data_IF_465493486341
#
_entry.id   IF_465493486341
#
_cell.length_a   1.000
_cell.length_b   1.000
_cell.length_c   1.000
_cell.angle_alpha   90.00
_cell.angle_beta   90.00
_cell.angle_gamma   90.00
#
_symmetry.space_group_name_H-M   'P 1'
#
loop_
_entity.id
_entity.type
_entity.pdbx_description
1 polymer ?
#
# COMPACT_ATOMS: atom_id res chain seq x y z
N UNK A 1 7.96 51.13 16.74
CA UNK A 1 8.51 50.19 17.41
C UNK A 1 8.34 48.58 17.33
N UNK A 2 7.00 48.86 16.61
CA UNK A 2 6.39 47.53 16.52
C UNK A 2 6.52 46.89 15.73
N UNK A 3 6.92 47.38 14.44
CA UNK A 3 7.33 46.46 13.14
C UNK A 3 8.20 45.43 13.00
N UNK A 4 9.09 45.76 14.13
CA UNK A 4 10.02 44.41 14.39
C UNK A 4 10.14 43.15 14.50
N UNK A 5 8.97 43.00 15.31
CA UNK A 5 8.31 41.83 16.27
C UNK A 5 7.58 40.90 14.93
N UNK A 6 6.71 41.28 14.53
CA UNK A 6 6.10 40.92 13.43
C UNK A 6 6.86 40.13 12.28
N UNK A 7 7.51 40.52 11.72
CA UNK A 7 8.79 40.14 10.91
C UNK A 7 9.47 38.70 11.87
N UNK A 8 10.19 38.73 13.03
CA UNK A 8 11.02 38.23 13.38
C UNK A 8 10.20 36.77 13.90
N UNK A 9 8.91 36.75 13.87
CA UNK A 9 7.66 35.72 14.30
C UNK A 9 7.73 34.61 13.39
N UNK A 10 7.08 35.63 11.95
CA UNK A 10 7.10 34.81 10.64
C UNK A 10 8.13 34.89 9.97
N UNK A 11 9.22 34.88 10.01
CA UNK A 11 10.39 34.57 9.81
C UNK A 11 11.00 33.23 10.41
N UNK A 12 10.94 33.02 11.85
CA UNK A 12 10.99 31.68 12.36
C UNK A 12 9.87 31.03 12.24
N UNK A 13 8.51 31.44 11.53
CA UNK A 13 7.50 30.31 12.01
C UNK A 13 7.73 29.46 10.82
N UNK A 14 8.44 29.89 9.59
CA UNK A 14 8.55 29.77 8.22
C UNK A 14 9.93 29.37 8.26
N UNK A 15 11.16 29.22 8.68
CA UNK A 15 11.82 28.49 9.35
C UNK A 15 11.58 27.24 10.36
N UNK A 16 11.32 26.85 10.72
CA UNK A 16 10.76 25.59 11.96
C UNK A 16 9.69 24.96 10.91
N UNK A 17 8.71 25.69 9.83
CA UNK A 17 8.10 24.80 8.58
C UNK A 17 9.15 24.05 7.58
N UNK A 18 9.95 24.72 7.25
CA UNK A 18 10.92 24.44 6.19
C UNK A 18 11.77 23.26 6.99
N UNK A 19 12.40 23.50 8.43
CA UNK A 19 13.24 22.58 8.68
C UNK A 19 12.17 20.90 8.75
N UNK A 20 10.48 21.16 9.12
CA UNK A 20 10.18 20.08 9.19
C UNK A 20 9.53 19.52 8.23
N UNK A 21 9.38 20.01 6.59
CA UNK A 21 9.69 19.98 5.52
C UNK A 21 10.83 19.08 4.83
N UNK A 22 11.68 19.63 5.35
CA UNK A 22 13.46 18.80 5.27
C UNK A 22 13.21 17.46 5.59
N UNK A 23 12.83 17.53 6.92
CA UNK A 23 13.47 16.65 7.36
C UNK A 23 12.03 15.31 7.54
N UNK A 24 10.93 15.57 6.57
CA UNK A 24 10.02 14.44 6.65
C UNK A 24 10.17 13.89 4.93
N UNK A 25 11.01 14.91 4.03
CA UNK A 25 11.31 14.58 2.80
C UNK A 25 13.08 13.86 3.28
N UNK A 26 13.09 14.16 3.90
CA UNK A 26 14.59 13.31 4.22
C UNK A 26 14.52 11.91 4.33
N UNK A 27 13.55 11.75 4.90
CA UNK A 27 12.88 10.46 6.15
C UNK A 27 12.52 9.70 4.74
N UNK A 28 11.86 10.21 3.81
CA UNK A 28 10.89 9.37 2.74
C UNK A 28 11.91 9.26 1.69
N UNK A 29 13.18 10.14 1.16
CA UNK A 29 14.66 9.48 0.07
C UNK A 29 15.07 8.52 1.24
N UNK A 30 15.33 8.32 2.38
CA UNK A 30 16.08 7.34 3.42
C UNK A 30 15.52 6.10 3.34
N UNK A 31 13.93 6.36 3.32
CA UNK A 31 13.09 5.28 3.02
C UNK A 31 12.86 4.90 1.77
N UNK A 32 13.11 5.50 0.84
CA UNK A 32 12.72 4.45 -0.92
C UNK A 32 14.55 3.99 -1.49
N UNK A 33 15.15 4.80 -0.61
CA UNK A 33 17.02 4.20 -0.57
C UNK A 33 16.81 2.49 -0.14
N UNK A 34 16.68 2.78 1.27
CA UNK A 34 16.97 1.47 1.69
C UNK A 34 15.71 0.78 1.51
N UNK A 35 14.65 0.47 1.05
CA UNK A 35 13.21 -0.33 0.76
C UNK A 35 14.16 -0.40 -0.84
N UNK A 36 14.04 0.23 -1.65
CA UNK A 36 15.35 -0.19 -3.10
C UNK A 36 16.76 -1.16 -3.12
N UNK A 37 17.29 -0.94 -2.21
CA UNK A 37 18.80 -1.79 -1.43
C UNK A 37 18.06 -2.79 -1.24
N UNK A 38 16.95 -3.13 -0.25
CA UNK A 38 16.81 -4.45 -0.14
C UNK A 38 16.32 -5.13 -1.26
N UNK A 39 15.45 -4.78 -1.79
CA UNK A 39 14.52 -4.98 -2.63
C UNK A 39 15.26 -6.06 -4.08
N UNK A 40 16.50 -4.88 -4.08
CA UNK A 40 17.49 -5.46 -5.65
C UNK A 40 18.36 -6.90 -4.52
N UNK A 41 18.55 -6.96 -3.37
CA UNK A 41 19.32 -7.86 -2.64
C UNK A 41 18.29 -9.17 -2.65
N UNK A 42 17.10 -9.05 -2.46
CA UNK A 42 16.38 -9.95 -2.25
C UNK A 42 15.81 -10.35 -3.37
N UNK A 43 15.65 -9.63 -4.66
CA UNK A 43 16.09 -10.47 -5.63
C UNK A 43 16.79 -11.40 -6.13
N UNK A 44 18.12 -10.99 -6.22
CA UNK A 44 19.05 -11.74 -6.40
C UNK A 44 18.94 -13.04 -5.32
N UNK A 45 18.45 -12.79 -4.03
CA UNK A 45 19.05 -13.72 -2.87
C UNK A 45 17.44 -15.30 -3.52
N UNK A 46 16.08 -14.28 -3.81
CA UNK A 46 15.13 -15.04 -4.39
C UNK A 46 15.51 -15.93 -5.53
N UNK A 47 15.98 -15.47 -6.85
CA UNK A 47 16.67 -15.84 -7.92
C UNK A 47 17.41 -16.89 -7.25
N UNK A 48 18.17 -17.00 -6.35
CA UNK A 48 19.04 -18.03 -6.48
C UNK A 48 18.60 -19.46 -5.43
N UNK A 49 17.32 -18.98 -4.86
CA UNK A 49 16.65 -19.99 -3.79
C UNK A 49 15.47 -20.57 -4.70
N UNK A 50 14.71 -19.93 -5.42
CA UNK A 50 13.82 -20.87 -6.26
C UNK A 50 14.29 -21.34 -7.79
N UNK A 51 15.43 -20.65 -7.91
CA UNK A 51 16.12 -20.91 -9.94
C UNK A 51 15.09 -20.10 -10.57
N UNK A 52 15.47 -20.54 -11.64
CA UNK A 52 14.86 -19.53 -12.80
C UNK A 52 13.58 -19.74 -13.60
N UNK A 53 13.24 -21.08 -13.39
CA UNK A 53 12.02 -21.24 -13.90
C UNK A 53 11.10 -20.76 -12.72
N UNK A 54 11.12 -21.23 -11.57
CA UNK A 54 10.07 -21.05 -10.95
C UNK A 54 9.76 -19.26 -10.02
N UNK A 55 11.09 -18.62 -10.03
CA UNK A 55 11.11 -17.10 -10.23
C UNK A 55 10.40 -16.49 -11.74
N UNK A 56 10.67 -17.06 -12.38
CA UNK A 56 9.91 -17.28 -13.95
C UNK A 56 8.16 -17.06 -13.59
N UNK A 57 8.13 -17.99 -13.58
CA UNK A 57 6.73 -18.46 -12.98
C UNK A 57 5.80 -17.39 -12.02
N UNK A 58 6.52 -16.98 -10.79
CA UNK A 58 5.88 -16.08 -9.83
C UNK A 58 6.28 -14.75 -10.64
N UNK A 59 6.87 -14.50 -11.24
CA UNK A 59 7.02 -12.39 -11.77
C UNK A 59 5.67 -12.84 -12.89
N UNK A 60 5.79 -14.16 -13.73
CA UNK A 60 4.41 -13.87 -14.69
C UNK A 60 3.30 -14.18 -14.55
N UNK A 61 3.11 -14.93 -13.14
CA UNK A 61 1.81 -14.74 -12.46
C UNK A 61 1.82 -13.49 -11.43
N UNK A 62 2.60 -13.11 -11.01
CA UNK A 62 2.15 -12.43 -10.15
C UNK A 62 2.50 -10.60 -10.92
N UNK A 63 2.57 -10.71 -12.37
CA UNK A 63 2.43 -9.61 -13.21
C UNK A 63 1.21 -9.29 -13.55
N UNK A 64 0.19 -10.64 -13.77
CA UNK A 64 -0.90 -10.43 -14.24
C UNK A 64 -2.07 -9.70 -13.01
N UNK A 65 -1.39 -10.13 -11.88
CA UNK A 65 -2.03 -9.71 -10.27
C UNK A 65 -1.64 -8.03 -10.48
N UNK A 66 -0.56 -7.76 -10.80
CA UNK A 66 0.32 -6.75 -10.63
C UNK A 66 -0.74 -5.34 -11.56
N UNK A 67 -1.04 -5.54 -12.74
CA UNK A 67 -2.40 -4.81 -13.45
C UNK A 67 -3.01 -4.04 -12.51
N UNK A 68 -3.70 -4.68 -11.14
CA UNK A 68 -4.77 -4.16 -10.62
C UNK A 68 -3.93 -3.19 -9.69
N UNK A 69 -2.60 -2.76 -9.34
CA UNK A 69 -1.93 -1.98 -8.66
C UNK A 69 -2.19 -0.29 -9.64
N UNK A 70 -2.71 -0.46 -10.83
CA UNK A 70 -3.06 0.81 -11.30
C UNK A 70 -3.91 1.87 -10.37
N UNK A 71 -4.71 0.95 -10.18
CA UNK A 71 -6.11 1.90 -9.18
C UNK A 71 -5.90 2.08 -7.85
N UNK A 72 -4.66 1.13 -7.16
CA UNK A 72 -4.84 1.43 -5.77
C UNK A 72 -3.97 2.74 -6.17
N UNK A 73 -3.02 3.15 -6.68
CA UNK A 73 -2.18 4.03 -6.99
C UNK A 73 -3.11 5.69 -7.56
N UNK A 74 -4.15 5.70 -8.14
CA UNK A 74 -5.21 6.44 -8.55
C UNK A 74 -5.41 6.83 -7.44
N UNK A 75 -6.05 6.09 -6.44
CA UNK A 75 -7.83 6.40 -5.30
C UNK A 75 -6.56 6.92 -4.40
N UNK A 76 -5.11 6.03 -3.95
CA UNK A 76 -4.54 6.81 -2.88
C UNK A 76 -4.21 7.98 -3.21
N UNK A 77 -3.36 8.60 -4.50
CA UNK A 77 -3.40 10.40 -4.16
C UNK A 77 -5.04 10.85 -3.94
N UNK A 78 -6.55 10.04 -4.33
CA UNK A 78 -7.45 10.75 -3.78
C UNK A 78 -8.12 10.78 -2.47
N UNK A 79 -7.84 10.11 -2.04
CA UNK A 79 -8.09 9.88 -0.61
C UNK A 79 -7.18 10.47 0.55
N UNK A 80 -5.47 11.09 0.25
CA UNK A 80 -4.76 11.73 0.53
C UNK A 80 -5.18 13.25 1.28
N UNK A 81 -5.71 13.26 -0.98
CA UNK A 81 -6.55 14.75 -0.70
C UNK A 81 -7.34 14.97 0.21
N UNK A 82 -8.60 14.51 -0.01
CA UNK A 82 -9.54 14.62 1.08
C UNK A 82 -9.24 14.49 2.46
N UNK A 83 -8.39 13.88 2.92
CA UNK A 83 -8.21 14.19 3.97
C UNK A 83 -7.42 15.13 4.58
N UNK A 84 -6.30 16.07 3.60
CA UNK A 84 -5.93 16.71 3.96
C UNK A 84 -6.78 17.95 3.86
N UNK A 85 -7.65 18.16 3.10
CA UNK A 85 -8.05 19.32 2.62
C UNK A 85 -9.34 19.25 4.69
N UNK A 86 -9.44 18.29 4.64
CA UNK A 86 -10.55 18.23 6.47
C UNK A 86 -9.64 18.21 7.46
N UNK A 87 -8.56 17.81 7.34
CA UNK A 87 -7.13 18.38 8.37
C UNK A 87 -7.25 19.34 8.86
N UNK A 88 -6.91 20.67 7.04
CA UNK A 88 -6.69 21.70 6.81
C UNK A 88 -7.63 22.63 7.18
N UNK A 89 -9.20 22.22 7.57
CA UNK A 89 -9.93 22.98 8.26
C UNK A 89 -10.09 22.56 9.31
N UNK A 90 -9.21 21.62 10.26
CA UNK A 90 -9.36 21.12 11.43
C UNK A 90 -10.98 20.83 11.82
N UNK A 91 -11.75 20.22 10.78
CA UNK A 91 -12.57 19.67 10.82
C UNK A 91 -12.78 17.64 10.84
N UNK A 92 -12.96 17.42 12.32
CA UNK A 92 -12.67 16.13 12.50
C UNK A 92 -13.93 15.09 12.20
N UNK A 93 -15.03 15.91 11.99
CA UNK A 93 -15.67 15.47 11.16
C UNK A 93 -15.92 14.67 9.72
N UNK A 94 -15.66 16.05 8.78
CA UNK A 94 -15.37 15.95 7.73
C UNK A 94 -14.30 14.72 7.22
N UNK A 95 -13.10 15.03 7.95
CA UNK A 95 -12.17 13.87 7.86
C UNK A 95 -12.17 13.14 7.98
N UNK A 96 -13.36 12.04 9.21
CA UNK A 96 -13.43 10.72 9.59
C UNK A 96 -14.95 10.67 8.27
N UNK A 97 -15.25 11.40 7.98
CA UNK A 97 -16.44 10.87 6.85
C UNK A 97 -15.35 10.34 5.80
N UNK A 98 -14.71 11.51 5.08
CA UNK A 98 -13.47 11.13 3.75
C UNK A 98 -12.76 9.83 4.24
N UNK A 99 -12.11 9.38 5.53
CA UNK A 99 -11.68 7.75 5.23
C UNK A 99 -12.97 6.78 5.37
N UNK A 100 -13.69 6.81 6.29
CA UNK A 100 -15.01 5.90 6.25
C UNK A 100 -15.56 6.08 4.70
N UNK A 101 -15.61 6.75 3.99
CA UNK A 101 -16.00 6.44 2.43
C UNK A 101 -14.90 5.91 1.71
N UNK A 102 -13.57 6.56 2.03
CA UNK A 102 -12.69 5.59 1.33
C UNK A 102 -12.06 4.07 1.73
N UNK A 103 -12.33 4.08 2.66
CA UNK A 103 -12.43 2.34 3.64
C UNK A 103 -13.63 1.57 2.75
N UNK A 104 -14.86 2.11 2.32
CA UNK A 104 -16.14 1.74 1.30
C UNK A 104 -15.65 1.45 0.22
N UNK A 105 -14.98 2.25 -0.61
CA UNK A 105 -14.58 2.54 -1.73
C UNK A 105 -13.60 1.12 -2.07
N UNK A 106 -12.60 0.89 -1.26
CA UNK A 106 -11.77 0.29 -1.00
C UNK A 106 -11.91 -1.41 -0.74
N UNK A 107 -12.78 -1.75 0.42
CA UNK A 107 -13.92 -2.43 -0.05
C UNK A 107 -14.61 -3.25 -1.02
N UNK A 108 -15.22 -2.18 -1.72
CA UNK A 108 -15.80 -2.36 -3.04
C UNK A 108 -15.10 -3.15 -3.98
N UNK A 109 -13.95 -2.19 -4.18
CA UNK A 109 -13.08 -2.76 -5.16
C UNK A 109 -12.47 -3.52 -4.90
N UNK A 110 -12.23 -4.29 -3.49
CA UNK A 110 -11.74 -5.53 -3.76
C UNK A 110 -12.33 -6.43 -3.46
N UNK A 111 -13.41 -6.51 -3.49
CA UNK A 111 -15.21 -7.68 -4.01
C UNK A 111 -14.78 -7.79 -5.27
N UNK A 112 -15.02 -6.34 -6.10
CA UNK A 112 -15.04 -6.45 -7.58
C UNK A 112 -13.26 -7.17 -8.29
N UNK A 113 -12.49 -7.00 -7.32
CA UNK A 113 -11.28 -7.21 -8.08
C UNK A 113 -10.86 -8.74 -7.95
N UNK A 114 -11.57 -9.22 -6.61
CA UNK A 114 -11.51 -10.13 -6.07
C UNK A 114 -12.68 -11.54 -7.04
N UNK A 115 -13.69 -10.95 -7.69
CA UNK A 115 -14.31 -11.67 -8.70
C UNK A 115 -14.01 -11.76 -9.80
N UNK A 116 -13.21 -10.52 -10.62
CA UNK A 116 -12.72 -10.78 -11.80
C UNK A 116 -11.12 -11.20 -11.78
N UNK A 117 -10.23 -11.41 -10.89
CA UNK A 117 -9.62 -12.43 -10.64
C UNK A 117 -9.71 -13.69 -10.79
N UNK A 118 -10.49 -14.11 -9.74
CA UNK A 118 -11.00 -15.61 -9.74
C UNK A 118 -11.77 -15.90 -11.23
N UNK A 119 -12.26 -15.20 -12.17
CA UNK A 119 -13.19 -15.82 -13.24
C UNK A 119 -11.95 -15.25 -14.30
N UNK A 120 -11.93 -14.01 -14.84
CA UNK A 120 -10.64 -13.89 -15.62
C UNK A 120 -9.48 -14.13 -15.41
N UNK A 121 -8.55 -13.80 -14.56
CA UNK A 121 -7.69 -14.18 -13.91
C UNK A 121 -7.19 -15.12 -14.22
N UNK A 122 -8.18 -16.28 -13.53
CA UNK A 122 -8.00 -17.44 -13.31
C UNK A 122 -7.54 -18.16 -14.84
N UNK A 123 -8.63 -18.31 -15.77
CA UNK A 123 -9.29 -17.92 -17.26
C UNK A 123 -7.64 -17.49 -18.14
N UNK A 124 -6.96 -16.48 -17.84
CA UNK A 124 -5.56 -16.57 -18.11
C UNK A 124 -4.82 -17.27 -17.79
N UNK A 125 -4.60 -17.70 -16.40
CA UNK A 125 -3.91 -18.63 -16.40
C UNK A 125 -3.78 -19.91 -16.95
N UNK A 126 -4.57 -20.36 -16.80
CA UNK A 126 -4.79 -21.47 -17.46
C UNK A 126 -4.77 -21.55 -18.84
N UNK A 127 -5.14 -20.97 -19.70
CA UNK A 127 -5.20 -21.25 -21.31
C UNK A 127 -3.96 -19.94 -21.95
N UNK A 128 -3.62 -19.29 -21.17
CA UNK A 128 -3.01 -18.10 -21.87
C UNK A 128 -1.12 -18.12 -21.37
N UNK A 129 -1.26 -18.35 -20.34
CA UNK A 129 0.22 -18.99 -19.62
C UNK A 129 0.80 -20.11 -19.91
N UNK A 130 2.14 -20.04 -20.60
CA UNK A 130 3.05 -21.18 -21.18
C UNK A 130 3.64 -21.71 -19.90
N UNK A 131 3.14 -22.51 -19.18
CA UNK A 131 3.77 -23.08 -17.81
C UNK A 131 3.78 -24.67 -18.00
N UNK A 132 5.12 -25.04 -17.48
CA UNK A 132 4.83 -26.55 -17.39
C UNK A 132 3.79 -27.55 -16.93
N UNK A 133 3.16 -28.42 -17.49
CA UNK A 133 2.15 -28.96 -16.74
C UNK A 133 2.49 -29.21 -15.46
N UNK A 134 3.49 -29.54 -15.03
CA UNK A 134 4.25 -30.19 -13.61
C UNK A 134 3.67 -29.24 -12.65
N UNK A 135 4.09 -27.54 -13.13
CA UNK A 135 4.08 -26.49 -12.28
C UNK A 135 2.83 -26.05 -12.24
N UNK A 136 1.98 -25.99 -13.30
CA UNK A 136 0.71 -25.56 -12.96
C UNK A 136 -0.02 -25.71 -11.71
N UNK A 137 -0.06 -26.79 -10.91
CA UNK A 137 -0.56 -26.52 -9.73
C UNK A 137 -0.43 -25.51 -8.37
N UNK A 138 1.32 -25.23 -8.89
CA UNK A 138 1.93 -24.71 -8.15
C UNK A 138 1.80 -22.82 -8.24
N UNK A 139 1.82 -23.13 -9.73
CA UNK A 139 1.52 -21.30 -10.27
C UNK A 139 0.12 -21.07 -10.15
N UNK A 140 -1.37 -22.19 -10.29
CA UNK A 140 -2.29 -21.62 -9.32
C UNK A 140 -2.16 -21.51 -7.90
N UNK A 141 -1.66 -21.85 -7.06
CA UNK A 141 -1.71 -21.46 -5.25
C UNK A 141 -1.12 -20.21 -5.51
N UNK A 142 -0.10 -19.74 -5.74
CA UNK A 142 0.70 -18.82 -6.34
C UNK A 142 0.05 -17.57 -6.22
N UNK A 143 -0.87 -18.28 -7.60
CA UNK A 143 -2.03 -16.63 -7.85
C UNK A 143 -2.94 -16.37 -7.31
N UNK A 144 -3.71 -17.60 -6.22
CA UNK A 144 -4.47 -17.25 -5.34
C UNK A 144 -3.53 -16.33 -3.73
N UNK A 145 -2.86 -16.55 -3.83
CA UNK A 145 -1.79 -15.71 -2.48
C UNK A 145 -1.16 -14.76 -3.14
N UNK A 146 -1.16 -14.19 -4.77
CA UNK A 146 -1.01 -12.81 -5.07
C UNK A 146 -2.14 -11.61 -4.77
N UNK A 147 -2.91 -12.87 -5.16
CA UNK A 147 -4.37 -12.03 -5.02
C UNK A 147 -4.93 -11.56 -3.63
N UNK A 148 -4.96 -12.85 -2.42
CA UNK A 148 -4.77 -12.12 -1.04
C UNK A 148 -3.72 -11.08 -0.82
N UNK A 149 -2.10 -10.69 -1.56
CA UNK A 149 -1.25 -9.71 -1.21
C UNK A 149 -1.84 -8.20 -1.36
N UNK A 150 -2.41 -8.30 -3.13
CA UNK A 150 -2.81 -7.30 -3.81
C UNK A 150 -4.46 -6.84 -2.83
N UNK A 151 -5.22 -7.83 -2.29
CA UNK A 151 -6.21 -7.50 -1.49
C UNK A 151 -6.11 -6.78 -0.29
N UNK A 152 -4.73 -7.40 0.33
CA UNK A 152 -4.42 -6.50 1.83
C UNK A 152 -4.19 -5.14 1.36
N UNK A 153 -2.80 -4.99 0.31
CA UNK A 153 -2.46 -3.26 -0.08
C UNK A 153 -3.84 -2.70 -0.59
N UNK A 154 -4.82 -3.05 -1.19
CA UNK A 154 -5.83 -2.68 -1.61
C UNK A 154 -6.37 -1.55 -0.25
N UNK A 155 -6.88 -2.46 0.73
CA UNK A 155 -7.45 -2.27 1.72
C UNK A 155 -6.01 -1.53 2.89
N UNK A 156 -5.30 -1.08 2.75
CA UNK A 156 -4.08 -0.47 2.99
C UNK A 156 -4.63 1.09 2.74
N UNK A 157 -4.50 1.30 1.41
CA UNK A 157 -4.46 2.45 1.01
C UNK A 157 -5.74 3.48 1.77
N UNK A 158 -6.58 3.66 2.47
CA UNK A 158 -6.88 4.32 2.99
C UNK A 158 -5.86 5.31 4.87
N UNK A 159 -5.52 3.49 5.30
CA UNK A 159 -5.07 3.55 6.46
C UNK A 159 -3.74 4.44 6.56
N UNK A 160 -2.88 4.13 5.58
CA UNK A 160 -1.64 4.82 4.69
C UNK A 160 -1.67 6.35 4.93
N UNK A 161 -3.23 6.31 3.78
CA UNK A 161 -3.09 7.79 3.47
C UNK A 161 -3.58 8.62 5.11
N UNK A 162 -4.06 7.85 6.10
CA UNK A 162 -4.25 8.95 7.08
C UNK A 162 -3.23 9.47 7.96
N UNK A 163 -2.33 8.20 7.91
CA UNK A 163 -0.79 8.62 8.50
C UNK A 163 -0.10 9.67 8.14
N UNK A 164 -0.02 9.27 6.83
CA UNK A 164 0.39 10.80 5.48
C UNK A 164 0.12 11.43 6.06
N UNK A 165 -1.77 11.93 5.76
CA UNK A 165 -2.08 13.10 6.29
C UNK A 165 -1.50 13.84 7.44
N UNK A 166 -1.74 13.03 8.65
CA UNK A 166 -1.46 13.88 9.80
C UNK A 166 0.00 13.83 10.06
N UNK A 167 1.03 13.52 8.94
CA UNK A 167 2.16 14.15 8.50
C UNK A 167 3.11 13.20 9.74
N UNK A 168 2.89 12.11 9.73
CA UNK A 168 3.45 10.82 10.47
C UNK A 168 4.41 10.27 10.00
N UNK A 169 5.47 11.00 8.80
CA UNK A 169 6.28 10.16 8.15
C UNK A 169 7.78 9.53 8.21
N UNK A 170 7.69 9.36 9.73
CA UNK A 170 8.91 8.54 10.47
C UNK A 170 7.69 7.21 10.94
N UNK A 171 6.65 7.20 10.83
CA UNK A 171 6.17 6.03 11.22
C UNK A 171 5.97 5.52 10.10
N UNK A 172 5.16 6.26 8.50
CA UNK A 172 4.88 5.20 7.52
C UNK A 172 6.73 5.17 6.97
N UNK A 173 7.73 5.19 6.88
CA UNK A 173 8.99 5.13 6.95
C UNK A 173 9.76 3.66 7.54
N UNK A 174 9.57 3.65 9.03
CA UNK A 174 9.41 2.22 9.53
C UNK A 174 8.60 1.33 9.63
N UNK A 175 7.53 1.74 8.95
CA UNK A 175 6.49 0.10 8.39
C UNK A 175 6.57 -0.16 7.34
N UNK A 176 7.13 0.67 6.46
CA UNK A 176 7.80 0.50 5.00
C UNK A 176 9.46 0.04 5.19
N UNK A 177 9.58 0.24 5.84
CA UNK A 177 11.63 -0.75 6.25
C UNK A 177 11.01 -1.98 7.15
N UNK A 178 9.83 -2.49 8.11
CA UNK A 178 9.87 -3.44 8.37
C UNK A 178 9.28 -4.76 7.52
N UNK A 179 7.90 -3.98 6.31
CA UNK A 179 7.70 -4.55 5.59
C UNK A 179 9.22 -5.39 4.38
N UNK A 180 9.76 -4.27 4.38
CA UNK A 180 10.60 -4.82 3.38
C UNK A 180 11.66 -5.52 4.20
N UNK A 181 12.18 -5.52 5.27
CA UNK A 181 12.80 -6.37 6.21
C UNK A 181 12.18 -8.01 6.07
N UNK A 182 11.50 -8.07 6.29
CA UNK A 182 10.23 -8.99 6.32
C UNK A 182 10.07 -10.08 5.04
N UNK A 183 10.05 -9.05 3.93
CA UNK A 183 10.18 -9.88 2.76
C UNK A 183 11.22 -10.84 2.70
N UNK A 184 12.47 -9.69 2.63
CA UNK A 184 14.04 -10.41 2.88
C UNK A 184 13.97 -11.54 4.12
N UNK A 185 13.55 -11.80 5.16
CA UNK A 185 13.39 -12.41 5.85
C UNK A 185 13.07 -13.98 5.67
N UNK A 186 11.67 -13.81 4.58
CA UNK A 186 10.99 -14.64 4.07
C UNK A 186 11.62 -15.59 3.70
N UNK A 187 12.92 -15.09 2.73
CA UNK A 187 13.79 -15.43 1.56
C UNK A 187 14.80 -16.80 2.09
N UNK A 188 15.17 -15.95 3.58
CA UNK A 188 16.01 -16.51 4.50
C UNK A 188 15.32 -17.95 4.82
N UNK A 189 14.28 -17.99 5.39
CA UNK A 189 13.16 -19.11 5.38
C UNK A 189 13.01 -20.37 4.98
N UNK A 190 13.03 -19.57 3.50
CA UNK A 190 12.78 -20.29 2.60
C UNK A 190 13.89 -21.06 2.34
N UNK A 191 15.02 -20.85 2.58
CA UNK A 191 16.29 -21.41 2.11
C UNK A 191 16.98 -22.69 3.55
N UNK A 192 16.40 -22.26 4.48
CA UNK A 192 15.82 -23.15 5.49
C UNK A 192 15.33 -24.09 6.03
N UNK A 193 13.96 -23.86 4.80
CA UNK A 193 12.98 -25.37 4.78
C UNK A 193 12.72 -25.87 3.26
N UNK A 194 13.99 -26.28 3.39
CA UNK A 194 14.37 -26.82 1.56
C UNK A 194 13.18 -28.80 1.21
N UNK A 195 12.28 -28.63 2.44
CA UNK A 195 11.62 -30.07 1.88
C UNK A 195 10.01 -29.89 1.64
N UNK A 196 9.54 -28.37 1.39
CA UNK A 196 8.27 -28.06 0.74
C UNK A 196 8.41 -27.41 -0.41
N UNK A 197 7.57 -27.63 -1.38
CA UNK A 197 7.44 -26.62 -3.16
C UNK A 197 7.90 -25.32 -2.39
N UNK A 198 8.83 -24.83 -2.60
CA UNK A 198 9.71 -23.79 -2.43
C UNK A 198 9.04 -22.71 -2.92
N UNK A 199 8.52 -22.32 -4.50
CA UNK A 199 7.41 -21.46 -4.98
C UNK A 199 6.02 -21.59 -4.36
N UNK A 200 5.62 -22.52 -4.12
CA UNK A 200 4.25 -22.77 -2.99
C UNK A 200 4.28 -21.52 -1.84
N UNK A 201 5.54 -22.59 -1.18
CA UNK A 201 5.91 -21.69 -0.02
C UNK A 201 6.20 -19.93 0.30
N UNK A 202 6.73 -19.81 -0.62
CA UNK A 202 7.28 -18.43 -0.88
C UNK A 202 6.08 -17.76 -1.39
N UNK A 203 5.03 -18.00 -1.99
CA UNK A 203 3.82 -17.23 -2.14
C UNK A 203 3.13 -16.89 -0.97
N UNK A 204 2.54 -18.15 -0.12
CA UNK A 204 1.74 -18.24 0.86
C UNK A 204 2.42 -17.40 2.10
N UNK A 205 3.97 -17.44 2.31
CA UNK A 205 4.42 -16.44 3.31
C UNK A 205 4.80 -14.75 2.61
N UNK A 206 4.53 -14.69 1.35
CA UNK A 206 4.51 -13.17 1.09
C UNK A 206 3.01 -12.50 0.99
N UNK A 207 1.82 -13.59 0.69
CA UNK A 207 0.61 -13.57 1.79
C UNK A 207 0.55 -13.13 3.13
N UNK A 208 0.77 -14.37 3.80
CA UNK A 208 0.96 -13.44 5.18
C UNK A 208 1.64 -12.37 5.18
N UNK A 209 2.60 -12.33 5.31
CA UNK A 209 3.13 -10.55 5.11
C UNK A 209 2.18 -9.60 4.93
N UNK A 210 1.81 -9.87 3.74
CA UNK A 210 0.89 -8.66 3.35
C UNK A 210 -0.23 -8.04 4.47
N UNK A 211 -0.93 -9.27 4.67
CA UNK A 211 -1.77 -9.28 5.57
C UNK A 211 -1.48 -8.77 6.84
N UNK A 212 -0.36 -9.26 7.27
CA UNK A 212 0.33 -8.93 8.71
C UNK A 212 0.35 -7.23 8.62
N UNK A 213 0.96 -6.91 7.43
CA UNK A 213 1.72 -5.62 7.27
C UNK A 213 0.26 -5.11 7.49
N UNK A 214 -0.73 -4.99 6.93
CA UNK A 214 -2.18 -4.03 6.89
C UNK A 214 -2.88 -4.55 7.95
N UNK A 215 -2.71 -5.39 8.64
CA UNK A 215 -3.14 -5.65 10.35
C UNK A 215 -2.38 -4.07 11.43
N UNK A 216 -0.85 -4.44 11.29
CA UNK A 216 -0.47 -3.26 12.08
C UNK A 216 -0.42 -1.72 11.24
N UNK A 217 -0.87 -1.72 9.98
CA UNK A 217 -1.36 -0.44 9.68
C UNK A 217 -2.88 -0.33 10.38
N UNK A 218 -3.76 -1.21 10.56
CA UNK A 218 -4.87 -0.91 10.90
C UNK A 218 -4.89 -0.92 12.49
N UNK A 219 -4.04 -1.25 13.13
CA UNK A 219 -4.21 -1.31 14.31
C UNK A 219 -3.39 0.05 14.84
N UNK A 220 -2.51 0.74 14.20
CA UNK A 220 -1.67 1.71 14.37
C UNK A 220 -2.74 2.77 14.11
N UNK A 221 -3.65 3.00 13.13
CA UNK A 221 -4.63 3.78 12.40
C UNK A 221 -5.60 4.20 13.12
N UNK A 222 -6.45 2.93 13.72
CA UNK A 222 -7.28 3.14 14.70
C UNK A 222 -6.98 3.48 16.27
N UNK A 223 -5.64 2.85 16.86
CA UNK A 223 -5.25 3.61 17.97
C UNK A 223 -4.69 5.37 18.42
N UNK A 224 -4.29 5.39 16.99
CA UNK A 224 -3.86 6.71 17.12
C UNK A 224 -4.47 7.70 16.72
N UNK A 225 -5.62 7.97 15.98
CA UNK A 225 -6.96 8.82 14.94
C UNK A 225 -7.80 8.21 15.66
N UNK A 226 -8.48 9.30 16.52
CA UNK A 226 -9.99 8.97 16.60
C UNK A 226 -11.24 8.66 15.61
N UNK A 227 -10.58 9.59 14.68
CA UNK A 227 -11.44 9.57 13.59
C UNK A 227 -11.26 8.51 12.53
N UNK A 228 -10.33 8.21 12.73
CA UNK A 228 -10.21 6.20 12.01
C UNK A 228 -10.67 5.49 12.60
N UNK A 229 -12.37 5.54 12.79
CA UNK A 229 -13.37 4.33 13.29
C UNK A 229 -13.40 3.38 12.19
N UNK A 230 -13.54 2.02 11.90
CA UNK A 230 -13.90 1.38 11.43
C UNK A 230 -15.38 1.35 11.03
N UNK A 231 -16.45 2.26 9.98
CA UNK A 231 -17.24 2.18 10.03
C UNK A 231 -18.06 2.43 8.53
N UNK A 232 -18.96 1.49 7.77
CA UNK A 232 -19.70 1.49 6.26
C UNK A 232 -20.27 2.82 6.36
N UNK A 233 -19.93 3.78 5.66
CA UNK A 233 -20.42 4.76 5.42
C UNK A 233 -20.49 5.23 4.11
N UNK A 234 -21.46 5.28 3.27
CA UNK A 234 -21.87 5.39 1.83
C UNK A 234 -22.77 7.37 1.79
N UNK A 235 -22.04 7.92 1.07
CA UNK A 235 -22.66 9.03 0.91
C UNK A 235 -22.16 9.46 -0.89
N UNK A 236 -23.59 9.68 -1.45
CA UNK A 236 -23.18 9.50 -2.90
C UNK A 236 -22.84 10.78 -3.37
N UNK A 237 -23.49 11.56 -2.90
CA UNK A 237 -22.62 13.23 -3.65
C UNK A 237 -20.68 13.49 -3.05
N UNK A 238 -20.57 12.63 -1.87
CA UNK A 238 -18.80 12.16 -1.65
C UNK A 238 -18.37 11.52 -3.08
N UNK A 239 -18.86 10.12 -3.48
CA UNK A 239 -18.81 9.34 -4.42
C UNK A 239 -18.77 9.85 -5.82
N UNK A 240 -19.80 11.22 -6.44
CA UNK A 240 -19.23 12.34 -7.67
C UNK A 240 -18.14 12.68 -7.39
N UNK A 241 -17.77 13.26 -6.18
CA UNK A 241 -16.54 14.12 -6.08
C UNK A 241 -15.42 13.48 -6.20
N UNK A 242 -15.62 11.81 -5.88
CA UNK A 242 -14.41 11.11 -6.94
C UNK A 242 -14.19 10.74 -8.23
N UNK A 243 -15.24 11.27 -8.39
CA UNK A 243 -15.26 10.69 -10.19
C UNK A 243 -15.10 11.32 -10.62
N UNK A 244 -15.36 13.28 -10.90
CA UNK A 244 -15.00 14.22 -11.17
C UNK A 244 -14.32 15.65 -10.27
N UNK A 245 -12.67 15.62 -10.96
CA UNK A 245 -12.66 16.70 -10.56
C UNK A 245 -13.74 18.47 -10.80
N UNK A 246 -14.25 18.83 -10.03
CA UNK A 246 -14.79 20.13 -9.32
C UNK A 246 -14.30 21.52 -10.68
N UNK A 247 -14.43 22.02 -11.07
CA UNK A 247 -14.70 23.28 -12.40
C UNK A 247 -14.10 24.63 -10.73
N UNK A 248 -14.82 24.13 -9.61
CA UNK A 248 -14.25 25.19 -8.95
C UNK A 248 -12.76 25.52 -8.09
N UNK A 249 -12.14 24.44 -8.49
CA UNK A 249 -10.58 24.17 -7.93
C UNK A 249 -9.58 24.77 -8.87
N UNK A 250 -9.93 25.57 -9.75
CA UNK A 250 -9.61 26.36 -10.71
C UNK A 250 -9.21 28.16 -10.17
N UNK A 251 -9.71 28.44 -10.05
CA UNK A 251 -9.90 30.04 -9.29
C UNK A 251 -9.05 30.16 -7.96
#
# INVERSE_FOLDING_TARGET
MCFGLFDYDFMSANSENNKRIAKNTLFLYMRMLLIMGVTLYTSRVVLRVLGVEDFGIYNVVGGVVSIMSFFISSLSNVTQRYMNIGLGKQDLMETGCAFRQSLTLMWLLSVLLLLFGETLGLWFVYNKLVIPPERLGAAVWVYHFSLISILSAINQVPLMGAIVAHERMNIYAYLGLFEACARLFIVYLLEAFGTIDSLILYGLLMAIVSVFVWLIYAIYSVRSFTECKFRFYWNYSFCLLYTSPSPRDCS
#
